data_IF_474352375578
#
_entry.id   IF_474352375578
#
_cell.length_a   1.000
_cell.length_b   1.000
_cell.length_c   1.000
_cell.angle_alpha   90.00
_cell.angle_beta   90.00
_cell.angle_gamma   90.00
#
_symmetry.space_group_name_H-M   'P 1'
#
loop_
_entity.id
_entity.type
_entity.pdbx_description
1 polymer ?
#
# COMPACT_ATOMS: atom_id res chain seq x y z
N UNK A 1 0.60 -12.21 -93.59
CA UNK A 1 -0.19 -11.09 -92.81
C UNK A 1 -1.07 -11.24 -92.09
N UNK A 2 -0.42 -10.84 -90.67
CA UNK A 2 -1.14 -11.36 -89.47
C UNK A 2 -1.28 -10.07 -88.79
N UNK A 3 -1.95 -9.30 -88.39
CA UNK A 3 -2.34 -8.01 -87.90
C UNK A 3 -1.87 -8.56 -86.00
N UNK A 4 -1.04 -8.27 -85.39
CA UNK A 4 -0.54 -8.68 -83.73
C UNK A 4 -1.36 -7.42 -83.46
N UNK A 5 -3.00 -7.20 -82.58
CA UNK A 5 -3.41 -6.13 -82.01
C UNK A 5 -2.97 -6.09 -80.37
N UNK A 6 -2.07 -5.37 -80.28
CA UNK A 6 -2.01 -4.89 -78.90
C UNK A 6 -3.27 -4.03 -78.15
N UNK A 7 -3.41 -5.06 -77.03
CA UNK A 7 -4.65 -4.34 -76.11
C UNK A 7 -4.22 -3.46 -74.88
N UNK A 8 -4.01 -2.58 -75.19
CA UNK A 8 -3.56 -1.37 -74.02
C UNK A 8 -4.95 -1.41 -72.68
N UNK A 9 -3.94 -2.00 -72.00
CA UNK A 9 -4.57 -1.98 -70.65
C UNK A 9 -5.51 -1.06 -70.10
N UNK A 10 -6.68 -1.26 -69.61
CA UNK A 10 -7.65 -0.15 -69.34
C UNK A 10 -6.94 0.61 -68.41
N UNK A 11 -6.75 1.94 -68.24
CA UNK A 11 -5.84 2.61 -67.27
C UNK A 11 -7.68 2.93 -66.25
N UNK A 12 -8.69 2.75 -66.82
CA UNK A 12 -10.31 3.07 -65.65
C UNK A 12 -9.76 1.70 -64.54
N UNK A 13 -9.60 0.27 -64.67
CA UNK A 13 -9.47 -0.73 -63.85
C UNK A 13 -7.95 -0.73 -63.20
N UNK A 14 -7.25 -0.05 -63.66
CA UNK A 14 -5.90 0.36 -63.03
C UNK A 14 -5.70 1.14 -61.65
N UNK A 15 -7.30 1.99 -62.01
CA UNK A 15 -7.26 3.15 -60.86
C UNK A 15 -8.60 2.67 -60.14
N UNK A 16 -9.09 1.98 -60.43
CA UNK A 16 -10.59 1.46 -59.55
C UNK A 16 -9.81 0.39 -58.68
N UNK A 17 -8.92 -0.34 -59.05
CA UNK A 17 -7.98 -0.91 -57.91
C UNK A 17 -7.40 -0.23 -57.16
N UNK A 18 -6.71 0.96 -57.71
CA UNK A 18 -5.85 1.51 -56.48
C UNK A 18 -6.82 2.13 -55.49
N UNK A 19 -8.02 2.72 -56.07
CA UNK A 19 -8.53 3.36 -55.05
C UNK A 19 -9.77 2.49 -53.88
N UNK A 20 -9.58 1.61 -54.44
CA UNK A 20 -10.47 0.26 -53.51
C UNK A 20 -9.05 -0.33 -52.30
N UNK A 21 -7.78 0.30 -52.72
CA UNK A 21 -6.51 -0.55 -51.48
C UNK A 21 -6.55 0.40 -50.56
N UNK A 22 -7.15 1.92 -50.38
CA UNK A 22 -6.65 2.70 -49.90
C UNK A 22 -8.11 2.36 -48.87
N UNK A 23 -9.12 1.69 -48.77
CA UNK A 23 -10.40 2.41 -48.18
C UNK A 23 -9.86 0.67 -47.10
N UNK A 24 -8.87 -0.02 -47.37
CA UNK A 24 -8.63 -1.43 -46.72
C UNK A 24 -8.25 -1.06 -45.60
N UNK A 25 -7.49 -0.14 -44.97
CA UNK A 25 -6.61 0.73 -43.84
C UNK A 25 -7.35 -0.07 -42.34
N UNK A 26 -8.26 0.73 -42.83
CA UNK A 26 -9.45 0.09 -40.62
C UNK A 26 -9.56 -0.79 -40.22
N UNK A 27 -9.57 -2.06 -41.44
CA UNK A 27 -9.90 -3.15 -40.99
C UNK A 27 -8.93 -4.72 -40.73
N UNK A 28 -7.75 -3.95 -40.96
CA UNK A 28 -6.05 -4.44 -40.05
C UNK A 28 -6.51 -4.95 -38.78
N UNK A 29 -6.35 -6.13 -38.00
CA UNK A 29 -6.23 -6.62 -36.72
C UNK A 29 -5.20 -5.76 -35.92
N UNK A 30 -5.79 -4.91 -35.39
CA UNK A 30 -5.28 -3.95 -34.01
C UNK A 30 -5.17 -5.02 -32.81
N UNK A 31 -3.87 -5.01 -32.13
CA UNK A 31 -3.71 -5.09 -30.78
C UNK A 31 -4.42 -4.43 -29.49
N UNK A 32 -4.89 -3.29 -29.44
CA UNK A 32 -5.58 -2.18 -29.06
C UNK A 32 -6.32 -1.52 -29.57
N UNK A 33 -6.66 -0.29 -29.06
CA UNK A 33 -6.79 1.00 -29.02
C UNK A 33 -5.72 2.17 -30.04
N UNK A 34 -6.23 2.53 -30.90
CA UNK A 34 -5.21 3.53 -31.26
C UNK A 34 -4.88 4.91 -30.29
N UNK A 35 -4.18 5.62 -30.23
CA UNK A 35 -3.67 6.91 -29.92
C UNK A 35 -5.18 8.34 -29.83
N UNK A 36 -5.80 8.05 -31.18
CA UNK A 36 -7.23 8.32 -31.70
C UNK A 36 -8.05 8.00 -30.73
N UNK A 37 -8.17 6.76 -30.60
CA UNK A 37 -9.90 6.29 -30.31
C UNK A 37 -9.96 6.34 -28.46
N UNK A 38 -8.22 6.33 -27.64
CA UNK A 38 -8.65 6.93 -26.30
C UNK A 38 -8.79 7.65 -26.08
N UNK A 39 -8.56 9.04 -27.04
CA UNK A 39 -8.22 10.58 -26.54
C UNK A 39 -9.37 10.75 -27.11
N UNK A 40 -10.70 10.33 -28.01
CA UNK A 40 -12.10 10.63 -28.32
C UNK A 40 -12.87 9.90 -27.31
N UNK A 41 -12.91 9.20 -26.91
CA UNK A 41 -13.57 7.94 -25.94
C UNK A 41 -13.66 8.72 -24.91
N UNK A 42 -12.37 10.22 -24.54
CA UNK A 42 -12.81 10.60 -23.25
C UNK A 42 -13.43 11.72 -23.45
N UNK A 43 -13.70 12.60 -24.63
CA UNK A 43 -14.54 13.72 -25.33
C UNK A 43 -16.28 13.44 -24.90
N UNK A 44 -16.64 14.41 -24.05
CA UNK A 44 -18.16 14.57 -24.21
C UNK A 44 -18.78 13.99 -25.50
N UNK A 45 -19.62 12.76 -25.54
CA UNK A 45 -20.22 12.96 -26.96
C UNK A 45 -21.53 14.01 -26.96
N UNK A 46 -21.71 14.32 -28.17
CA UNK A 46 -22.92 14.98 -27.97
C UNK A 46 -24.77 14.57 -27.82
N UNK A 47 -24.51 13.35 -27.33
CA UNK A 47 -25.87 12.71 -26.66
C UNK A 47 -26.21 13.06 -25.31
N UNK A 48 -27.39 14.00 -24.92
CA UNK A 48 -27.65 14.08 -23.34
C UNK A 48 -27.84 12.91 -22.56
N UNK A 49 -26.75 13.09 -22.00
CA UNK A 49 -26.76 12.34 -20.60
C UNK A 49 -25.40 11.13 -20.85
N UNK A 50 -24.29 11.40 -22.10
CA UNK A 50 -23.55 10.40 -22.07
C UNK A 50 -22.19 11.12 -21.04
N UNK A 51 -21.70 10.07 -20.17
CA UNK A 51 -20.41 10.42 -19.09
C UNK A 51 -19.32 9.41 -20.18
N UNK A 52 -18.57 10.45 -20.01
CA UNK A 52 -17.11 9.61 -20.81
C UNK A 52 -16.52 8.56 -19.46
N UNK A 53 -16.31 7.65 -20.35
CA UNK A 53 -16.05 6.34 -19.24
C UNK A 53 -14.43 6.57 -18.63
N UNK A 54 -13.96 7.74 -18.77
CA UNK A 54 -12.79 8.39 -17.66
C UNK A 54 -12.25 9.52 -18.37
N UNK A 55 -11.22 10.25 -17.83
CA UNK A 55 -11.01 11.80 -18.20
C UNK A 55 -9.23 11.61 -18.38
N UNK A 56 -8.95 11.84 -19.62
CA UNK A 56 -7.39 12.19 -19.88
C UNK A 56 -6.61 13.32 -19.45
N UNK A 57 -5.56 13.04 -19.23
CA UNK A 57 -5.30 13.91 -18.58
C UNK A 57 -3.37 14.25 -18.98
N UNK A 58 -2.96 15.17 -19.62
CA UNK A 58 -1.56 14.81 -19.91
C UNK A 58 -0.66 15.11 -18.53
N UNK A 59 0.51 14.54 -18.79
CA UNK A 59 1.48 14.41 -18.14
C UNK A 59 2.22 16.22 -18.13
N UNK A 60 1.88 16.99 -16.80
CA UNK A 60 2.36 18.00 -17.02
C UNK A 60 3.12 18.40 -15.73
N UNK A 61 3.96 19.50 -15.67
CA UNK A 61 4.05 19.53 -14.25
C UNK A 61 3.40 19.69 -13.00
N UNK A 62 1.99 20.24 -13.15
CA UNK A 62 1.03 20.62 -12.47
C UNK A 62 0.32 19.39 -11.71
N UNK A 63 0.30 18.17 -12.99
CA UNK A 63 0.10 17.12 -12.33
C UNK A 63 0.99 16.31 -12.12
N UNK A 64 2.04 16.38 -11.82
CA UNK A 64 2.74 15.40 -11.38
C UNK A 64 2.96 16.15 -9.91
N UNK A 65 3.24 17.73 -9.65
CA UNK A 65 2.95 18.32 -8.16
C UNK A 65 1.47 17.72 -7.44
N UNK A 66 0.31 17.59 -8.39
CA UNK A 66 -1.02 17.14 -7.51
C UNK A 66 -0.80 15.90 -7.01
N UNK A 67 -0.16 14.70 -8.06
CA UNK A 67 0.28 13.54 -7.47
C UNK A 67 0.81 13.43 -6.32
N UNK A 68 2.22 13.82 -6.22
CA UNK A 68 3.37 14.01 -5.18
C UNK A 68 2.60 14.35 -3.63
N UNK A 69 1.81 15.50 -3.70
CA UNK A 69 0.91 15.83 -2.50
C UNK A 69 -0.17 15.26 -2.01
N UNK A 70 -1.06 14.21 -2.60
CA UNK A 70 -1.88 12.97 -2.18
C UNK A 70 -1.57 11.71 -2.26
N UNK A 71 -0.38 11.60 -1.25
CA UNK A 71 -0.50 10.27 -1.00
C UNK A 71 -1.50 9.11 -0.50
N UNK A 72 -1.73 8.15 -0.97
CA UNK A 72 -2.96 7.21 -0.87
C UNK A 72 -2.92 6.60 0.50
N UNK A 73 -3.93 6.59 1.49
CA UNK A 73 -3.82 6.10 2.35
C UNK A 73 -3.13 6.04 3.91
N UNK A 74 -3.37 5.57 4.97
CA UNK A 74 -1.98 5.68 5.96
C UNK A 74 -2.60 5.22 7.51
N UNK A 75 -2.05 5.22 8.33
CA UNK A 75 -2.80 5.08 10.06
C UNK A 75 -2.83 6.34 10.56
N UNK A 76 -2.04 7.48 10.04
CA UNK A 76 -2.42 8.61 10.68
C UNK A 76 -3.92 9.31 10.18
N UNK A 77 -4.37 9.10 9.41
CA UNK A 77 -5.62 9.03 8.71
C UNK A 77 -7.12 8.40 9.04
N UNK A 78 -6.84 6.97 9.61
CA UNK A 78 -7.40 6.48 10.34
C UNK A 78 -7.05 6.36 11.47
N UNK A 79 -6.27 6.63 12.69
CA UNK A 79 -6.20 6.98 13.83
C UNK A 79 -5.92 7.93 14.07
N UNK A 80 -5.78 9.31 13.87
CA UNK A 80 -5.03 10.66 14.40
C UNK A 80 -3.59 10.54 14.67
N UNK A 81 -2.63 11.46 14.65
CA UNK A 81 -1.53 11.20 15.10
C UNK A 81 -1.50 11.98 17.11
N UNK A 82 -2.65 11.23 17.06
CA UNK A 82 -2.96 11.57 18.76
C UNK A 82 -1.74 10.25 19.69
N UNK A 83 -0.99 11.16 20.25
CA UNK A 83 0.32 10.61 21.11
C UNK A 83 -0.91 10.40 22.12
N UNK A 84 -0.44 8.51 22.45
CA UNK A 84 -1.40 7.69 23.14
C UNK A 84 -1.02 8.11 24.34
N UNK A 85 -1.89 8.15 25.25
CA UNK A 85 -1.82 8.37 26.68
C UNK A 85 -1.26 7.23 27.21
N UNK A 86 -0.17 7.48 28.28
CA UNK A 86 0.57 6.56 29.02
C UNK A 86 -0.04 6.03 29.73
N UNK A 87 -0.93 4.81 29.39
CA UNK A 87 -1.34 4.17 31.02
C UNK A 87 -0.70 3.09 31.48
N UNK A 88 -0.33 3.97 32.72
CA UNK A 88 0.47 3.63 33.68
C UNK A 88 -0.75 2.99 34.82
N UNK A 89 -1.74 2.42 34.48
CA UNK A 89 -3.00 2.26 35.10
C UNK A 89 -2.62 0.50 34.85
N UNK A 90 -2.98 0.38 36.34
CA UNK A 90 -3.15 -1.54 36.35
C UNK A 90 -4.41 -1.77 35.65
N UNK A 91 -4.56 -3.20 35.26
CA UNK A 91 -5.54 -3.41 34.64
C UNK A 91 -5.63 -5.42 35.13
N UNK A 92 -6.93 -5.50 34.69
CA UNK A 92 -8.01 -6.85 35.17
C UNK A 92 -6.62 -8.07 34.42
N UNK A 93 -5.96 -9.23 35.71
CA UNK A 93 -5.41 -9.81 34.82
C UNK A 93 -3.93 -9.63 35.27
N UNK A 94 -3.56 -8.02 35.16
CA UNK A 94 -2.12 -7.65 35.75
C UNK A 94 -1.83 -8.17 37.06
N UNK A 95 -0.27 -8.80 37.25
CA UNK A 95 0.16 -9.70 38.37
C UNK A 95 0.56 -8.43 39.04
N UNK A 96 0.68 -8.33 40.42
CA UNK A 96 1.61 -7.47 41.24
C UNK A 96 2.36 -8.08 42.12
N UNK A 97 3.34 -7.15 42.80
CA UNK A 97 4.52 -8.30 43.70
C UNK A 97 4.28 -6.69 44.85
N UNK A 98 3.71 -6.85 46.33
CA UNK A 98 3.83 -6.28 47.01
C UNK A 98 4.37 -6.39 48.21
N UNK A 99 5.54 -5.67 48.67
CA UNK A 99 6.49 -5.33 49.95
C UNK A 99 6.15 -4.22 50.68
N UNK A 100 5.92 -4.59 52.35
CA UNK A 100 5.45 -4.08 53.48
C UNK A 100 6.49 -3.77 54.36
N UNK A 101 6.73 -2.65 54.67
CA UNK A 101 7.92 -2.18 55.44
C UNK A 101 7.25 -1.96 56.60
N UNK A 102 7.82 -2.13 57.86
CA UNK A 102 7.55 -2.11 59.29
C UNK A 102 8.77 -1.51 60.15
N UNK A 103 8.34 0.03 60.81
CA UNK A 103 10.02 0.66 61.42
C UNK A 103 9.93 0.03 62.98
N UNK A 104 8.89 -1.12 63.18
CA UNK A 104 9.43 -1.34 64.04
C UNK A 104 8.99 -3.06 64.34
N UNK A 105 10.31 -3.72 65.58
CA UNK A 105 10.56 -5.09 66.10
C UNK A 105 9.66 -6.03 66.14
N UNK A 106 8.15 -5.10 66.69
CA UNK A 106 6.91 -5.60 67.23
C UNK A 106 5.55 -5.92 66.72
N UNK A 107 5.99 -5.41 65.20
CA UNK A 107 4.81 -5.06 64.27
C UNK A 107 4.24 -6.11 63.62
N UNK A 108 2.96 -5.65 63.20
CA UNK A 108 1.69 -6.54 62.45
C UNK A 108 2.25 -7.80 61.70
N UNK A 109 3.41 -7.39 61.17
CA UNK A 109 4.35 -8.37 60.34
C UNK A 109 5.69 -9.11 60.43
N UNK A 110 5.70 -8.95 61.84
CA UNK A 110 7.10 -9.22 62.59
C UNK A 110 7.14 -10.88 62.44
N UNK A 111 7.67 -11.47 62.19
CA UNK A 111 7.98 -12.96 62.34
C UNK A 111 9.05 -12.66 63.35
N UNK A 112 8.46 -13.76 64.44
CA UNK A 112 8.78 -14.30 66.00
C UNK A 112 10.71 -14.51 66.05
N UNK A 113 11.59 -14.08 65.16
CA UNK A 113 12.58 -14.61 65.46
C UNK A 113 13.67 -13.64 66.38
N UNK A 114 14.20 -14.17 67.47
CA UNK A 114 14.39 -13.21 68.55
C UNK A 114 15.74 -12.64 68.08
N UNK A 115 16.40 -12.18 67.13
CA UNK A 115 17.39 -11.40 67.18
C UNK A 115 17.48 -10.28 67.13
N UNK A 116 18.39 -10.07 67.82
CA UNK A 116 19.19 -8.52 68.42
C UNK A 116 19.77 -7.91 67.21
N UNK A 117 18.75 -7.34 66.67
CA UNK A 117 18.83 -6.00 65.25
C UNK A 117 17.68 -5.25 65.32
N UNK A 118 18.19 -3.81 65.70
CA UNK A 118 17.49 -2.66 65.24
C UNK A 118 17.18 -2.72 63.69
N UNK A 119 16.42 -3.64 62.48
CA UNK A 119 15.99 -3.20 61.53
C UNK A 119 14.46 -2.93 61.35
N UNK A 120 14.41 -2.46 60.28
CA UNK A 120 13.02 -2.87 59.42
C UNK A 120 12.73 -3.81 58.74
N UNK A 121 11.87 -4.45 59.86
CA UNK A 121 11.73 -6.02 58.98
C UNK A 121 10.57 -5.42 57.86
N UNK A 122 11.00 -6.27 56.31
CA UNK A 122 10.26 -6.70 55.01
C UNK A 122 9.34 -7.82 54.90
N UNK A 123 8.11 -7.56 54.73
CA UNK A 123 7.02 -8.95 54.03
C UNK A 123 6.87 -8.71 52.67
N UNK A 124 7.25 -9.93 51.78
CA UNK A 124 7.04 -9.74 50.81
C UNK A 124 5.97 -11.14 50.28
N UNK A 125 4.80 -9.84 49.73
CA UNK A 125 3.90 -10.86 49.67
C UNK A 125 3.99 -11.96 48.59
N UNK A 126 3.12 -12.99 48.19
CA UNK A 126 2.99 -13.83 47.21
C UNK A 126 2.39 -13.00 46.08
N UNK A 127 2.67 -12.99 44.99
CA UNK A 127 2.16 -12.28 43.57
C UNK A 127 0.88 -12.38 43.56
N UNK A 128 0.13 -11.42 43.69
CA UNK A 128 -1.06 -11.10 43.49
C UNK A 128 -1.66 -11.26 42.55
N UNK A 129 -2.31 -11.66 41.88
CA UNK A 129 -3.29 -11.03 40.40
C UNK A 129 -4.50 -10.42 40.68
N UNK A 130 -5.04 -9.26 39.83
CA UNK A 130 -5.94 -8.32 39.45
C UNK A 130 -7.01 -9.14 39.13
N UNK A 131 -8.31 -9.19 40.05
CA UNK A 131 -9.48 -10.15 39.93
C UNK A 131 -10.21 -9.41 38.66
N UNK A 132 -11.19 -10.07 37.90
CA UNK A 132 -12.44 -9.97 37.28
C UNK A 132 -12.65 -8.79 37.82
N UNK A 133 -12.75 -8.24 39.09
CA UNK A 133 -13.84 -7.18 39.47
C UNK A 133 -12.70 -5.73 39.80
N UNK A 134 -11.43 -6.42 39.51
CA UNK A 134 -10.32 -5.20 39.33
C UNK A 134 -9.89 -4.94 40.99
N UNK A 135 -9.74 -5.86 42.10
CA UNK A 135 -9.29 -6.29 43.12
C UNK A 135 -7.68 -6.80 43.45
N UNK A 136 -7.24 -6.61 44.30
CA UNK A 136 -6.92 -7.49 44.70
C UNK A 136 -6.83 -7.63 46.87
N UNK A 137 -6.10 -8.87 47.30
CA UNK A 137 -6.39 -9.70 48.44
C UNK A 137 -4.98 -9.24 49.35
N UNK A 138 -5.33 -8.33 50.51
CA UNK A 138 -3.94 -7.87 51.33
C UNK A 138 -4.10 -8.24 52.73
N UNK A 139 -3.33 -8.97 52.68
CA UNK A 139 -3.90 -9.51 54.54
C UNK A 139 -3.65 -8.33 55.22
N UNK A 140 -4.98 -8.39 56.31
CA UNK A 140 -4.97 -7.05 57.15
C UNK A 140 -5.60 -5.67 56.78
N UNK A 141 -5.14 -5.47 55.52
CA UNK A 141 -5.58 -4.69 54.39
C UNK A 141 -7.04 -4.68 53.77
N UNK A 142 -7.48 -6.10 53.82
CA UNK A 142 -8.62 -6.81 52.94
C UNK A 142 -8.53 -6.68 51.54
N UNK A 143 -9.60 -6.65 50.88
CA UNK A 143 -9.76 -6.01 49.21
C UNK A 143 -9.51 -4.81 48.72
N UNK A 144 -8.21 -4.74 48.21
CA UNK A 144 -7.87 -3.09 47.71
C UNK A 144 -8.05 -3.23 45.96
N UNK A 145 -8.90 -1.84 45.77
CA UNK A 145 -9.22 -1.64 44.24
C UNK A 145 -7.49 -1.07 43.60
N UNK A 146 -7.14 -1.94 42.46
CA UNK A 146 -6.21 -2.01 41.80
C UNK A 146 -6.71 -1.82 40.09
N UNK A 147 -7.49 -2.08 39.54
CA UNK A 147 -7.70 -1.70 38.39
C UNK A 147 -8.00 0.11 37.82
N UNK A 148 -7.73 0.36 37.22
CA UNK A 148 -7.82 1.77 36.79
C UNK A 148 -6.71 3.11 38.01
N UNK A 149 -6.08 1.66 38.52
CA UNK A 149 -4.91 3.01 39.69
C UNK A 149 -3.49 2.78 38.86
N UNK A 150 -2.72 3.59 39.43
CA UNK A 150 -1.27 3.04 39.36
C UNK A 150 -0.27 2.53 40.54
N UNK A 151 0.61 1.87 40.31
CA UNK A 151 1.26 0.96 41.55
C UNK A 151 1.03 2.23 42.58
N UNK A 152 1.57 3.18 42.18
CA UNK A 152 1.43 4.49 43.71
C UNK A 152 -0.07 4.65 44.39
N UNK A 153 -0.43 4.98 43.76
CA UNK A 153 -2.52 4.68 44.23
C UNK A 153 -2.16 3.68 45.23
N UNK A 154 -2.38 2.52 44.56
CA UNK A 154 -2.76 1.17 45.33
C UNK A 154 -1.09 0.93 46.41
N UNK A 155 -0.52 0.95 46.39
CA UNK A 155 0.24 1.33 47.63
C UNK A 155 -0.12 2.32 48.44
N UNK A 156 -0.52 3.63 48.46
CA UNK A 156 -1.15 4.99 49.32
C UNK A 156 -2.60 4.07 49.79
N UNK A 157 -3.25 3.37 48.59
CA UNK A 157 -4.57 3.01 49.60
C UNK A 157 -3.96 1.70 50.83
N UNK A 158 -3.38 0.73 50.58
CA UNK A 158 -3.37 -0.11 51.33
C UNK A 158 -2.40 0.10 52.59
N UNK A 159 -1.73 1.36 52.44
CA UNK A 159 -0.91 1.82 53.56
C UNK A 159 -1.97 2.79 54.34
N UNK A 160 -2.93 2.84 53.51
CA UNK A 160 -4.28 3.98 54.58
C UNK A 160 -4.93 2.62 55.41
N UNK A 161 -5.21 1.69 54.64
CA UNK A 161 -5.62 0.43 55.46
C UNK A 161 -5.44 0.05 56.26
N UNK A 162 -3.66 -0.10 56.18
CA UNK A 162 -2.85 -0.85 57.56
C UNK A 162 -2.64 0.47 58.53
N UNK A 163 -2.73 1.36 58.60
CA UNK A 163 -2.59 2.63 59.08
C UNK A 163 -3.19 2.61 60.52
N UNK A 164 -4.19 1.76 60.83
CA UNK A 164 -4.28 1.64 62.10
C UNK A 164 -4.01 0.10 62.64
N UNK A 165 -3.48 -0.39 61.76
CA UNK A 165 -2.89 -1.78 62.50
C UNK A 165 -1.65 -2.23 62.30
N UNK A 166 -0.56 -1.41 61.84
CA UNK A 166 0.83 -1.39 61.92
C UNK A 166 1.64 -0.27 62.06
N UNK A 167 2.56 -0.25 62.25
CA UNK A 167 3.34 0.49 62.65
C UNK A 167 3.95 1.09 61.92
N UNK A 168 3.93 2.53 61.38
CA UNK A 168 4.24 3.31 60.24
C UNK A 168 4.78 2.59 59.23
N UNK A 169 3.44 1.56 58.27
CA UNK A 169 3.68 1.36 57.18
C UNK A 169 4.33 1.89 55.88
N UNK A 170 5.19 1.09 55.42
CA UNK A 170 5.43 1.67 53.92
C UNK A 170 5.36 0.60 53.29
N UNK A 171 4.72 0.75 51.65
CA UNK A 171 4.04 -0.14 51.06
C UNK A 171 4.66 0.36 49.68
N UNK A 172 5.16 -0.65 49.16
CA UNK A 172 5.94 -0.64 47.93
C UNK A 172 5.21 -1.81 46.67
N UNK A 173 4.29 -1.34 45.55
CA UNK A 173 3.87 -1.81 44.83
C UNK A 173 5.00 -2.09 43.36
N UNK A 174 4.95 -3.32 42.99
CA UNK A 174 5.52 -3.93 41.71
C UNK A 174 4.47 -4.05 40.55
N UNK A 175 4.67 -3.95 39.46
CA UNK A 175 4.31 -4.34 38.38
C UNK A 175 5.13 -5.84 38.00
N UNK A 176 5.05 -7.14 38.18
CA UNK A 176 5.78 -8.45 38.08
C UNK A 176 5.23 -8.76 36.40
N UNK A 177 3.92 -8.97 36.23
CA UNK A 177 3.80 -8.99 35.06
C UNK A 177 2.28 -8.04 34.20
N UNK A 178 2.79 -7.43 33.49
CA UNK A 178 1.38 -6.72 32.37
C UNK A 178 0.36 -8.04 31.61
N UNK A 179 -0.68 -7.96 31.56
CA UNK A 179 -1.42 -8.99 30.88
C UNK A 179 -2.69 -8.09 30.37
N UNK A 180 -2.83 -6.60 30.76
CA UNK A 180 -3.66 -5.96 30.54
C UNK A 180 -3.57 -4.84 29.57
N UNK A 181 -2.26 -4.43 29.43
CA UNK A 181 -1.46 -3.86 28.55
C UNK A 181 -1.09 -4.22 27.22
N UNK A 182 -1.47 -5.51 26.68
CA UNK A 182 -0.99 -6.13 25.18
C UNK A 182 -1.13 -5.54 23.82
N UNK A 183 -0.31 -5.82 23.46
CA UNK A 183 -0.62 -5.47 21.69
C UNK A 183 -0.32 -7.01 20.93
N UNK A 184 -1.13 -7.29 20.31
CA UNK A 184 -1.08 -8.25 19.39
C UNK A 184 -0.68 -8.02 18.47
N UNK A 185 0.54 -8.97 17.34
CA UNK A 185 1.40 -8.66 16.38
C UNK A 185 1.36 -10.02 15.50
N UNK A 186 0.92 -10.15 14.16
CA UNK A 186 1.25 -11.24 14.01
C UNK A 186 0.72 -11.18 12.12
N UNK A 187 1.44 -12.20 11.31
CA UNK A 187 1.74 -12.28 10.28
C UNK A 187 3.21 -12.48 10.09
N UNK A 188 3.27 -11.64 8.82
CA UNK A 188 5.02 -11.84 8.34
C UNK A 188 5.88 -11.16 8.89
N UNK A 189 5.95 -11.57 10.67
CA UNK A 189 6.67 -11.01 12.09
C UNK A 189 7.93 -12.08 12.00
N UNK A 190 9.06 -11.98 13.14
CA UNK A 190 10.26 -13.17 13.05
C UNK A 190 8.94 -13.99 14.36
N UNK A 191 8.73 -12.99 15.00
CA UNK A 191 7.72 -14.28 16.19
C UNK A 191 6.42 -13.55 16.49
N UNK A 192 5.55 -13.87 16.08
CA UNK A 192 3.73 -13.25 16.22
C UNK A 192 3.56 -13.75 17.71
N UNK A 193 2.69 -12.57 18.13
CA UNK A 193 2.45 -12.87 19.80
C UNK A 193 1.65 -12.08 20.31
N UNK A 194 1.33 -11.72 21.95
CA UNK A 194 0.89 -10.46 22.71
C UNK A 194 2.22 -10.11 23.36
N UNK A 195 2.63 -8.58 23.18
CA UNK A 195 3.13 -8.12 23.87
C UNK A 195 2.98 -6.53 24.52
N UNK A 196 3.92 -6.58 25.92
CA UNK A 196 3.43 -5.36 26.83
C UNK A 196 3.62 -4.04 26.17
N UNK A 197 2.84 -3.26 26.10
CA UNK A 197 3.07 -1.93 25.88
C UNK A 197 4.12 -1.39 26.74
N UNK A 198 5.12 -0.64 26.49
CA UNK A 198 6.03 0.15 27.85
C UNK A 198 5.73 0.76 28.11
N UNK A 199 5.95 1.67 29.22
CA UNK A 199 5.28 3.20 30.29
C UNK A 199 5.76 4.47 29.40
N UNK A 200 6.71 3.92 28.42
CA UNK A 200 7.16 5.00 27.63
C UNK A 200 5.98 5.17 26.44
N UNK A 201 4.90 4.57 26.14
CA UNK A 201 4.36 4.34 25.05
C UNK A 201 4.98 4.15 24.09
N UNK A 202 4.70 2.84 22.86
CA UNK A 202 4.97 2.33 21.94
C UNK A 202 4.58 2.55 20.89
N UNK A 203 5.04 2.92 19.90
CA UNK A 203 4.69 3.29 18.36
C UNK A 203 4.37 1.35 17.59
N UNK A 204 3.73 1.42 16.26
CA UNK A 204 3.51 0.48 15.66
C UNK A 204 4.93 0.45 15.29
N UNK A 205 5.88 0.76 15.35
CA UNK A 205 7.73 -0.19 14.56
C UNK A 205 8.13 -0.49 15.68
N UNK A 206 7.54 0.11 16.81
CA UNK A 206 8.49 -0.49 18.31
C UNK A 206 7.68 -2.11 18.48
N UNK A 207 6.34 -2.40 18.17
CA UNK A 207 5.38 -3.28 18.55
C UNK A 207 5.95 -4.30 17.32
N UNK A 208 6.09 -3.90 15.74
CA UNK A 208 7.12 -4.59 15.21
C UNK A 208 8.46 -5.41 15.47
N UNK A 209 9.25 -4.60 15.81
CA UNK A 209 10.28 -4.51 16.35
C UNK A 209 10.19 -5.85 17.76
N UNK A 210 9.36 -5.48 18.33
CA UNK A 210 9.17 -6.42 19.60
C UNK A 210 8.96 -7.95 19.45
N UNK A 211 8.58 -8.10 18.32
CA UNK A 211 8.12 -9.10 17.37
C UNK A 211 9.28 -9.48 16.64
N UNK A 212 10.49 -9.36 16.74
CA UNK A 212 10.99 -9.70 16.17
C UNK A 212 11.61 -9.14 14.28
N UNK A 213 10.85 -8.16 14.22
CA UNK A 213 10.98 -7.58 12.77
C UNK A 213 10.10 -7.93 11.71
N UNK A 214 10.02 -7.60 9.87
CA UNK A 214 9.09 -7.87 9.34
C UNK A 214 9.96 -9.20 8.36
N UNK A 215 9.64 -10.29 8.48
CA UNK A 215 10.14 -11.31 7.20
C UNK A 215 10.55 -11.29 6.15
N UNK A 216 10.15 -10.35 5.06
CA UNK A 216 10.45 -9.77 3.95
C UNK A 216 11.04 -8.46 3.78
N UNK A 217 11.27 -7.77 3.09
CA UNK A 217 11.55 -6.43 2.39
C UNK A 217 10.30 -5.32 2.84
N UNK A 218 10.73 -4.91 3.03
CA UNK A 218 9.83 -3.25 3.93
C UNK A 218 8.75 -2.71 2.40
N UNK A 219 9.41 -3.38 1.45
CA UNK A 219 8.54 -2.37 -0.45
C UNK A 219 7.23 -4.06 -0.36
N UNK A 220 6.99 -5.22 0.19
CA UNK A 220 5.98 -6.11 0.04
C UNK A 220 5.05 -6.21 0.71
N UNK A 221 5.83 -5.40 2.59
CA UNK A 221 5.05 -5.65 3.58
C UNK A 221 4.44 -4.55 3.54
N UNK A 222 2.57 -4.79 4.02
CA UNK A 222 1.63 -3.97 4.52
C UNK A 222 1.57 -4.59 5.99
N UNK A 223 0.78 -3.21 6.52
CA UNK A 223 0.79 -3.13 7.84
C UNK A 223 -0.74 -2.84 8.08
N UNK A 224 -1.48 -3.72 8.66
CA UNK A 224 -2.61 -3.37 9.32
C UNK A 224 -3.23 -3.26 10.44
N UNK A 225 -3.50 -1.88 11.04
CA UNK A 225 -3.45 -1.57 12.63
C UNK A 225 -5.31 -1.87 12.39
N UNK A 226 -5.56 -2.73 13.60
CA UNK A 226 -7.22 -2.89 13.87
C UNK A 226 -7.41 -2.24 15.35
N UNK A 227 -8.16 -1.27 15.54
CA UNK A 227 -8.35 -1.17 17.21
C UNK A 227 -9.62 -0.41 16.86
N UNK A 228 -10.42 -0.76 17.86
CA UNK A 228 -11.97 -0.64 17.83
C UNK A 228 -12.79 -1.04 16.77
N UNK A 229 -12.65 -1.94 16.33
CA UNK A 229 -13.55 -2.26 14.72
C UNK A 229 -12.58 -1.63 14.09
N UNK A 230 -12.13 -0.38 14.23
CA UNK A 230 -11.52 0.51 12.78
C UNK A 230 -10.12 0.03 12.27
N UNK A 231 -9.88 -0.34 10.96
CA UNK A 231 -8.50 -0.40 10.45
C UNK A 231 -8.12 0.77 9.45
N UNK A 232 -6.62 0.63 9.67
CA UNK A 232 -6.26 0.97 8.79
C UNK A 232 -4.76 0.57 8.06
N UNK A 233 -4.64 0.93 7.07
CA UNK A 233 -3.43 -0.24 6.04
C UNK A 233 -2.71 0.72 5.60
N UNK A 234 -1.52 0.22 5.98
CA UNK A 234 0.21 1.23 5.57
C UNK A 234 1.17 0.67 4.84
N UNK A 235 1.83 0.81 3.84
CA UNK A 235 2.88 -0.36 3.42
C UNK A 235 4.39 -0.13 4.48
N UNK A 236 5.08 -0.89 4.94
CA UNK A 236 5.91 -1.14 5.67
C UNK A 236 6.80 0.19 4.97
N UNK A 237 7.65 0.46 4.73
CA UNK A 237 8.22 1.26 4.04
C UNK A 237 7.55 2.49 4.33
N UNK A 238 6.25 3.11 3.61
CA UNK A 238 5.60 4.11 3.69
C UNK A 238 5.95 4.30 5.38
N UNK A 239 6.01 3.55 6.18
CA UNK A 239 5.37 3.82 7.45
C UNK A 239 6.71 4.05 8.34
N UNK A 240 7.89 3.33 7.34
CA UNK A 240 9.22 3.92 8.22
C UNK A 240 10.05 5.49 7.66
N UNK A 241 9.45 6.10 6.19
CA UNK A 241 9.56 6.85 5.88
C UNK A 241 8.92 8.40 6.30
N UNK A 242 7.76 8.11 6.75
CA UNK A 242 6.84 9.13 7.14
C UNK A 242 7.02 9.01 8.55
N UNK A 243 7.37 9.63 9.51
CA UNK A 243 7.33 9.46 11.10
C UNK A 243 5.57 9.52 11.39
N UNK A 244 4.96 10.72 10.87
CA UNK A 244 3.55 10.67 11.25
C UNK A 244 2.44 9.39 11.08
N UNK A 245 2.83 8.62 10.22
CA UNK A 245 2.36 7.45 9.98
C UNK A 245 2.66 6.23 11.23
N UNK A 246 3.79 6.76 11.91
CA UNK A 246 4.21 5.52 12.88
C UNK A 246 2.94 6.05 14.43
N UNK A 247 2.23 5.81 14.33
CA UNK A 247 0.88 5.88 15.48
C UNK A 247 1.24 5.52 16.78
N UNK A 248 1.04 5.84 17.82
CA UNK A 248 1.54 5.07 19.19
C UNK A 248 0.46 3.93 19.15
N UNK A 249 0.49 2.93 19.77
CA UNK A 249 -0.25 1.09 19.93
C UNK A 249 -1.24 1.60 21.16
N UNK A 250 -2.01 1.08 21.38
CA UNK A 250 -2.94 0.64 22.90
C UNK A 250 -3.10 -0.81 22.92
N UNK A 251 -3.28 -0.84 23.87
CA UNK A 251 -3.94 -1.68 24.59
C UNK A 251 -5.22 -2.92 23.92
N UNK A 252 -5.08 -3.94 23.24
CA UNK A 252 -6.49 -4.22 22.65
C UNK A 252 -5.73 -3.82 20.65
N UNK A 253 -5.02 -3.38 20.79
CA UNK A 253 -4.59 -3.07 19.40
C UNK A 253 -4.20 -4.36 18.55
N UNK A 254 -4.71 -4.86 17.42
CA UNK A 254 -4.02 -5.72 16.66
C UNK A 254 -3.37 -5.13 15.24
N UNK A 255 -1.89 -5.64 15.00
CA UNK A 255 -0.94 -5.43 13.96
C UNK A 255 -0.78 -6.31 13.35
N UNK A 256 -1.52 -6.37 12.31
CA UNK A 256 -1.22 -7.43 11.25
C UNK A 256 -0.35 -7.42 9.86
N UNK A 257 0.69 -7.57 9.84
CA UNK A 257 1.48 -7.70 8.75
C UNK A 257 1.48 -9.19 8.12
N UNK A 258 1.56 -8.56 6.58
CA UNK A 258 1.32 -9.47 5.49
C UNK A 258 1.90 -9.18 4.40
N UNK A 259 2.22 -10.12 3.18
CA UNK A 259 3.01 -10.04 2.67
C UNK A 259 2.01 -9.47 0.90
N UNK A 260 2.29 -8.61 0.33
CA UNK A 260 1.47 -7.89 -1.07
C UNK A 260 2.23 -7.29 -1.96
N UNK A 261 2.85 -8.09 -2.64
CA UNK A 261 3.60 -7.48 -3.86
C UNK A 261 2.54 -6.78 -4.71
N UNK A 262 3.35 -5.40 -4.75
CA UNK A 262 2.06 -4.32 -5.69
C UNK A 262 2.95 -4.92 -7.70
N UNK A 263 2.04 -4.39 -8.29
CA UNK A 263 2.05 -5.46 -9.63
C UNK A 263 1.49 -4.22 -10.35
N UNK A 264 2.17 -3.79 -11.76
CA UNK A 264 1.57 -2.92 -12.95
C UNK A 264 1.57 -3.78 -14.41
N UNK A 265 0.59 -3.35 -15.18
CA UNK A 265 0.60 -4.38 -16.20
C UNK A 265 1.20 -3.57 -17.17
N UNK A 266 1.46 -3.89 -18.33
CA UNK A 266 2.15 -3.52 -19.64
C UNK A 266 1.52 -4.33 -20.51
N UNK A 267 0.83 -3.03 -21.82
CA UNK A 267 0.32 -3.36 -22.99
C UNK A 267 -0.04 -3.13 -24.15
N UNK A 268 0.04 -3.48 -25.14
CA UNK A 268 -0.03 -2.82 -26.30
C UNK A 268 1.09 -3.34 -27.08
N UNK A 269 1.97 -1.99 -27.57
CA UNK A 269 3.19 -1.71 -28.37
C UNK A 269 4.66 -1.62 -27.75
N UNK A 270 4.56 -2.31 -26.39
CA UNK A 270 5.90 -2.59 -26.01
C UNK A 270 6.32 -3.66 -26.01
N UNK A 271 8.09 -3.74 -25.51
CA UNK A 271 8.51 -5.00 -25.91
C UNK A 271 8.05 -6.18 -25.67
N UNK A 272 7.59 -5.83 -24.30
CA UNK A 272 6.89 -7.31 -23.62
C UNK A 272 5.79 -6.67 -22.63
N UNK A 273 4.99 -7.66 -23.17
CA UNK A 273 3.37 -7.44 -22.51
C UNK A 273 3.52 -8.68 -21.53
N UNK A 274 2.97 -7.95 -20.28
CA UNK A 274 3.27 -8.61 -19.39
C UNK A 274 2.76 -8.11 -17.79
N UNK A 275 2.38 -8.72 -16.56
CA UNK A 275 2.24 -8.29 -15.44
C UNK A 275 3.80 -8.38 -14.39
N UNK A 276 4.33 -7.12 -14.03
CA UNK A 276 5.09 -6.72 -13.41
C UNK A 276 5.20 -6.67 -11.71
N UNK A 277 6.07 -7.38 -11.06
CA UNK A 277 6.05 -6.89 -9.56
C UNK A 277 6.78 -5.82 -9.08
N UNK A 278 6.42 -4.81 -8.45
CA UNK A 278 7.63 -4.18 -7.89
C UNK A 278 8.48 -4.76 -6.87
N UNK A 279 10.06 -4.63 -7.42
CA UNK A 279 10.72 -4.54 -6.87
C UNK A 279 11.32 -3.94 -5.72
N UNK A 280 11.16 -2.58 -5.84
CA UNK A 280 11.43 -1.24 -4.94
C UNK A 280 10.29 -0.70 -4.11
N UNK A 281 10.82 0.05 -2.96
CA UNK A 281 10.02 0.65 -2.49
C UNK A 281 9.11 1.84 -3.02
N UNK A 282 9.69 2.52 -4.21
CA UNK A 282 9.06 3.58 -5.18
C UNK A 282 9.46 2.98 -6.47
N UNK A 283 8.70 2.91 -7.65
CA UNK A 283 9.17 2.50 -9.15
C UNK A 283 8.06 4.08 -10.23
N UNK A 284 9.20 4.62 -10.66
CA UNK A 284 8.81 5.75 -11.43
C UNK A 284 8.00 4.77 -12.69
N UNK A 285 7.54 6.14 -13.18
CA UNK A 285 6.70 5.25 -14.49
C UNK A 285 7.91 4.94 -15.82
N UNK A 286 8.80 6.24 -15.68
CA UNK A 286 9.85 5.23 -16.73
C UNK A 286 10.94 4.27 -16.34
N UNK A 287 10.76 3.98 -14.93
CA UNK A 287 11.52 2.82 -14.81
C UNK A 287 10.41 1.52 -14.94
N UNK A 288 9.26 1.86 -14.54
CA UNK A 288 8.37 0.93 -15.37
C UNK A 288 8.30 0.33 -16.93
N UNK A 289 7.68 1.63 -17.38
CA UNK A 289 8.28 1.28 -19.23
C UNK A 289 10.04 0.66 -19.22
N UNK A 290 10.89 1.21 -18.78
CA UNK A 290 12.49 0.53 -18.79
C UNK A 290 11.97 -1.29 -18.57
N UNK A 291 11.57 -1.74 -17.34
CA UNK A 291 10.95 -3.17 -16.88
C UNK A 291 9.89 -4.00 -17.86
N UNK A 292 9.54 -3.01 -18.44
CA UNK A 292 8.70 -3.61 -19.97
C UNK A 292 9.51 -3.76 -20.95
N UNK A 293 10.61 -3.79 -20.84
CA UNK A 293 12.07 -3.73 -21.94
C UNK A 293 11.57 -2.53 -22.85
N UNK A 294 10.75 -1.04 -22.76
CA UNK A 294 11.05 0.05 -23.80
C UNK A 294 9.43 -0.53 -24.55
N UNK A 295 9.61 0.70 -25.11
CA UNK A 295 8.53 0.64 -26.65
C UNK A 295 9.22 -0.36 -27.71
N UNK A 296 8.52 -0.40 -28.25
CA UNK A 296 8.58 -1.42 -29.66
C UNK A 296 9.06 -0.76 -30.52
N UNK A 297 10.14 -0.38 -30.81
CA UNK A 297 10.54 0.69 -32.25
C UNK A 297 9.76 0.42 -33.65
N UNK A 298 9.41 -0.72 -34.20
CA UNK A 298 8.84 -0.92 -35.43
C UNK A 298 7.52 -0.88 -35.06
N UNK A 299 6.72 -0.73 -33.84
CA UNK A 299 5.41 -0.34 -33.82
C UNK A 299 4.76 0.28 -32.83
N UNK A 300 5.21 0.80 -31.95
CA UNK A 300 4.88 1.54 -31.12
C UNK A 300 4.67 3.17 -31.36
N UNK A 301 3.60 4.04 -31.01
CA UNK A 301 3.98 5.47 -31.07
C UNK A 301 4.16 6.16 -29.74
N UNK A 302 5.50 6.95 -30.15
CA UNK A 302 6.01 7.29 -28.61
C UNK A 302 5.08 8.52 -28.62
N UNK A 303 4.18 8.86 -28.82
CA UNK A 303 3.28 9.89 -28.30
C UNK A 303 2.28 9.12 -28.39
N UNK A 304 2.23 8.30 -27.95
CA UNK A 304 0.92 7.50 -27.38
C UNK A 304 0.68 6.53 -25.99
N UNK A 305 2.02 7.04 -25.35
CA UNK A 305 2.38 6.30 -23.90
C UNK A 305 0.84 6.83 -23.05
N UNK A 306 0.10 5.47 -22.52
CA UNK A 306 -1.17 5.88 -21.41
C UNK A 306 -0.96 5.35 -20.25
N UNK A 307 -1.16 5.46 -19.06
CA UNK A 307 -1.52 5.22 -17.71
C UNK A 307 -2.53 4.96 -17.42
N UNK A 308 -3.26 3.97 -17.29
CA UNK A 308 -4.32 3.93 -16.62
C UNK A 308 -4.55 3.55 -15.08
N UNK A 309 -5.23 4.42 -14.37
CA UNK A 309 -5.74 4.21 -12.98
C UNK A 309 -6.66 4.86 -12.60
N UNK A 310 -7.27 3.91 -11.25
CA UNK A 310 -8.14 4.34 -10.17
C UNK A 310 -8.15 5.54 -9.72
N UNK A 311 -8.02 7.08 -9.97
CA UNK A 311 -7.39 7.74 -8.53
C UNK A 311 -8.26 7.88 -7.31
N UNK A 312 -8.08 8.45 -6.27
CA UNK A 312 -8.33 8.50 -4.97
C UNK A 312 -9.57 9.87 -5.28
N UNK A 313 -10.83 10.45 -4.67
CA UNK A 313 -11.46 11.59 -5.12
C UNK A 313 -10.48 12.78 -4.84
N UNK A 314 -9.88 12.44 -3.93
CA UNK A 314 -9.03 13.95 -3.19
C UNK A 314 -7.64 14.05 -4.53
N UNK A 315 -7.22 13.12 -5.30
CA UNK A 315 -6.45 13.42 -5.99
C UNK A 315 -6.83 13.96 -7.01
N UNK A 316 -8.04 13.80 -7.84
CA UNK A 316 -9.30 14.17 -8.67
C UNK A 316 -9.70 15.13 -8.53
N UNK A 317 -10.10 16.04 -7.56
CA UNK A 317 -10.56 17.25 -7.03
C UNK A 317 -8.78 18.36 -7.40
N UNK A 318 -7.33 17.70 -6.70
CA UNK A 318 -6.85 18.73 -7.27
C UNK A 318 -6.37 18.09 -8.49
N UNK A 319 -6.68 17.75 -9.41
CA UNK A 319 -6.59 17.51 -10.49
C UNK A 319 -7.55 18.78 -11.90
N UNK A 320 -8.68 19.08 -10.79
CA UNK A 320 -9.72 20.00 -11.07
C UNK A 320 -10.80 19.19 -12.39
N UNK A 321 -10.77 18.05 -12.05
CA UNK A 321 -11.37 17.82 -12.70
C UNK A 321 -12.80 17.26 -12.24
N UNK A 322 -13.90 17.08 -13.42
CA UNK A 322 -15.37 17.37 -12.57
C UNK A 322 -16.03 16.37 -12.97
N UNK A 323 -16.23 15.48 -11.81
CA UNK A 323 -17.14 14.37 -12.25
C UNK A 323 -17.55 14.28 -11.10
N UNK A 324 -19.29 13.84 -11.60
CA UNK A 324 -20.22 13.56 -10.51
C UNK A 324 -20.08 12.34 -9.93
N UNK A 325 -18.95 11.77 -9.65
CA UNK A 325 -18.30 10.12 -9.22
C UNK A 325 -18.55 10.15 -8.20
N UNK A 326 -19.05 8.85 -7.19
CA UNK A 326 -18.20 8.70 -5.71
C UNK A 326 -17.63 7.40 -5.75
N UNK A 327 -16.71 7.84 -4.80
CA UNK A 327 -15.40 6.80 -4.70
C UNK A 327 -14.33 6.70 -5.44
N UNK A 328 -13.69 5.67 -6.00
CA UNK A 328 -12.65 6.05 -7.15
C UNK A 328 -12.86 6.17 -8.33
N UNK A 329 -11.83 7.33 -9.35
CA UNK A 329 -12.64 7.60 -10.24
C UNK A 329 -11.71 6.97 -11.53
N UNK A 330 -11.96 6.81 -12.50
CA UNK A 330 -11.15 6.18 -13.47
C UNK A 330 -10.07 7.43 -14.30
N UNK A 331 -8.94 7.52 -14.84
CA UNK A 331 -8.15 8.60 -15.14
C UNK A 331 -7.32 8.02 -15.42
N UNK A 332 -6.93 8.75 -16.93
CA UNK A 332 -5.91 8.12 -18.06
C UNK A 332 -4.98 9.29 -18.33
N UNK A 333 -3.69 8.80 -17.88
CA UNK A 333 -2.72 9.93 -18.05
C UNK A 333 -2.06 9.53 -19.03
N UNK A 334 -1.80 10.97 -20.12
CA UNK A 334 -1.19 10.58 -21.64
C UNK A 334 0.09 11.24 -21.54
N UNK A 335 1.13 10.69 -21.94
CA UNK A 335 2.91 11.11 -21.58
C UNK A 335 3.09 10.84 -23.64
N UNK A 336 3.76 12.20 -23.81
CA UNK A 336 4.37 12.05 -24.92
C UNK A 336 5.72 12.20 -25.13
N UNK A 337 6.10 10.66 -25.46
CA UNK A 337 7.64 10.30 -25.28
C UNK A 337 8.79 10.81 -26.05
N UNK A 338 7.90 11.57 -27.69
CA UNK A 338 8.57 12.54 -28.35
C UNK A 338 8.96 14.07 -27.85
N UNK A 339 8.77 14.29 -27.14
CA UNK A 339 8.84 15.54 -26.04
C UNK A 339 9.94 15.01 -24.98
N UNK A 340 11.22 15.47 -25.27
CA UNK A 340 12.35 15.15 -23.74
C UNK A 340 12.20 15.52 -22.69
N UNK A 341 11.31 16.23 -22.44
CA UNK A 341 11.45 17.02 -21.24
C UNK A 341 9.62 15.74 -20.35
N UNK A 342 9.07 14.91 -21.42
CA UNK A 342 8.75 14.04 -21.30
C UNK A 342 9.08 13.14 -19.66
N UNK A 343 10.26 12.62 -20.69
CA UNK A 343 11.28 11.53 -19.53
C UNK A 343 11.85 12.30 -18.03
N UNK A 344 11.24 13.38 -17.98
CA UNK A 344 12.10 14.20 -16.59
C UNK A 344 10.50 13.86 -15.90
N UNK A 345 9.30 14.38 -16.43
CA UNK A 345 7.73 14.45 -15.59
C UNK A 345 7.97 12.71 -15.20
N UNK A 346 8.32 11.81 -16.06
CA UNK A 346 7.58 10.60 -16.18
C UNK A 346 8.87 9.53 -14.70
N UNK A 347 9.88 10.55 -14.69
CA UNK A 347 10.46 10.22 -13.33
C UNK A 347 10.01 10.36 -11.93
N UNK A 348 9.50 11.76 -12.00
CA UNK A 348 8.24 12.03 -11.23
C UNK A 348 7.21 11.10 -10.68
N UNK A 349 6.64 10.59 -11.88
CA UNK A 349 5.03 10.01 -11.50
C UNK A 349 5.51 8.91 -11.02
N UNK A 350 5.28 8.38 -9.58
CA UNK A 350 5.12 7.15 -9.35
C UNK A 350 3.85 6.44 -9.49
N UNK A 351 4.33 5.18 -9.75
CA UNK A 351 3.58 3.78 -9.80
C UNK A 351 2.97 3.46 -8.76
N UNK A 352 1.75 2.26 -9.24
CA UNK A 352 0.70 2.26 -7.56
C UNK A 352 0.44 1.38 -8.61
N UNK A 353 -0.26 0.00 -6.98
CA UNK A 353 -0.32 -1.53 -7.39
C UNK A 353 -2.06 -1.33 -8.34
N UNK A 354 -1.63 -2.35 -9.38
CA UNK A 354 -2.72 -2.43 -10.23
C UNK A 354 -2.68 -1.12 -11.63
N UNK A 355 -1.88 -0.72 -11.72
CA UNK A 355 -1.42 0.47 -12.61
C UNK A 355 -1.31 -0.10 -14.13
N UNK A 356 -2.07 -0.16 -14.95
CA UNK A 356 -1.69 -0.41 -16.39
C UNK A 356 -1.36 0.59 -17.27
N UNK A 357 -0.22 0.35 -17.66
CA UNK A 357 0.44 1.05 -18.75
C UNK A 357 0.03 0.44 -20.35
N UNK A 358 -0.36 1.21 -21.74
CA UNK A 358 -0.45 0.72 -22.54
C UNK A 358 0.04 1.47 -23.63
N UNK A 359 0.82 1.02 -24.35
CA UNK A 359 1.37 1.73 -25.22
C UNK A 359 0.36 1.56 -26.78
N UNK A 360 0.42 2.40 -27.42
CA UNK A 360 -0.47 2.42 -28.83
C UNK A 360 0.50 2.23 -29.91
N UNK A 361 -0.27 1.46 -30.97
CA UNK A 361 0.62 1.69 -32.14
C UNK A 361 0.57 2.65 -32.94
N UNK A 362 2.27 2.81 -33.66
CA UNK A 362 1.73 3.83 -34.78
C UNK A 362 0.93 3.37 -36.07
N UNK A 363 0.67 4.53 -36.47
CA UNK A 363 -0.12 4.18 -37.97
C UNK A 363 0.89 3.76 -38.71
N UNK A 364 2.25 3.38 -38.38
CA UNK A 364 3.43 3.05 -39.68
C UNK A 364 3.21 2.24 -39.76
N UNK A 365 3.03 1.42 -38.47
CA UNK A 365 3.18 -0.34 -38.01
C UNK A 365 1.74 -0.52 -38.86
N UNK A 366 0.56 0.03 -39.09
CA UNK A 366 -0.09 -0.69 -39.79
C UNK A 366 0.09 -0.46 -41.60
N UNK A 367 0.86 0.30 -41.87
CA UNK A 367 1.04 0.35 -43.19
C UNK A 367 2.13 -0.88 -43.37
N UNK A 368 3.28 -1.21 -42.43
CA UNK A 368 4.07 -2.17 -43.14
C UNK A 368 3.28 -3.79 -42.94
N UNK A 369 2.33 -3.91 -41.92
CA UNK A 369 1.73 -4.64 -42.04
C UNK A 369 0.61 -4.95 -44.01
N UNK A 370 0.45 -4.02 -43.87
CA UNK A 370 -0.18 -3.62 -45.54
C UNK A 370 0.82 -4.53 -46.50
N UNK A 371 1.86 -3.46 -46.45
CA UNK A 371 3.48 -3.94 -46.99
C UNK A 371 3.52 -5.63 -47.47
N UNK A 372 3.79 -6.03 -46.05
CA UNK A 372 3.81 -7.21 -45.97
C UNK A 372 2.76 -8.33 -46.60
N UNK A 373 1.10 -7.85 -46.47
CA UNK A 373 0.33 -8.84 -47.20
C UNK A 373 0.58 -8.27 -48.80
N UNK A 374 1.04 -7.61 -49.28
CA UNK A 374 1.05 -7.59 -50.42
C UNK A 374 2.31 -7.89 -51.53
N UNK A 375 3.67 -7.70 -50.30
CA UNK A 375 4.54 -8.61 -50.30
C UNK A 375 4.13 -9.91 -50.60
N UNK A 376 3.74 -10.48 -49.81
CA UNK A 376 3.54 -12.06 -49.60
C UNK A 376 2.40 -12.39 -50.54
N UNK A 377 1.85 -11.70 -51.62
CA UNK A 377 0.96 -11.98 -52.49
C UNK A 377 1.49 -12.07 -53.60
N UNK A 378 2.56 -10.62 -53.75
CA UNK A 378 3.45 -10.73 -54.87
C UNK A 378 4.42 -11.98 -55.21
N UNK A 379 4.85 -12.50 -54.04
CA UNK A 379 5.77 -13.07 -54.08
C UNK A 379 5.11 -14.84 -54.39
N UNK A 380 3.82 -15.11 -54.24
CA UNK A 380 3.04 -16.09 -54.89
C UNK A 380 2.91 -15.88 -56.55
N UNK A 381 2.75 -15.08 -56.80
CA UNK A 381 2.37 -14.74 -58.58
C UNK A 381 3.96 -14.74 -59.33
N UNK A 382 4.82 -14.12 -58.67
CA UNK A 382 6.01 -14.76 -59.29
C UNK A 382 6.62 -16.12 -58.97
N UNK A 383 6.52 -16.68 -58.10
CA UNK A 383 6.41 -18.25 -58.03
C UNK A 383 6.04 -19.24 -59.05
N UNK A 384 4.68 -18.63 -59.11
CA UNK A 384 3.48 -19.01 -60.37
C UNK A 384 3.91 -19.39 -61.94
N UNK A 385 4.72 -17.59 -62.29
CA UNK A 385 5.36 -17.47 -63.65
C UNK A 385 6.16 -18.27 -63.82
N UNK A 386 7.45 -19.00 -63.14
CA UNK A 386 8.93 -19.14 -62.83
C UNK A 386 8.45 -20.76 -63.27
N UNK A 387 7.35 -21.90 -62.99
CA UNK A 387 6.80 -22.98 -63.18
C UNK A 387 6.20 -22.68 -64.23
N UNK A 388 5.80 -22.18 -65.05
CA UNK A 388 5.02 -22.25 -66.29
C UNK A 388 6.07 -22.23 -67.66
N UNK A 389 7.17 -21.78 -67.51
CA UNK A 389 8.48 -21.43 -68.09
C UNK A 389 9.23 -22.94 -68.09
N UNK A 390 9.72 -23.55 -67.26
CA UNK A 390 9.98 -24.86 -68.00
C UNK A 390 9.71 -25.95 -67.99
N UNK A 391 7.90 -26.09 -68.52
CA UNK A 391 7.32 -26.84 -69.29
C UNK A 391 7.01 -27.04 -70.12
N UNK A 392 8.25 -26.19 -71.40
CA UNK A 392 7.93 -26.39 -73.15
C UNK A 392 9.07 -27.10 -73.30
#
# INVERSE_FOLDING_TARGET
MSEYRSRRPNRALSALCAVSLLSGCSTLPNAGPKTADILDAAQPAPEPGFVAPYDVVPITDSVVAALEHHPIGGLAGSFGGVIGGRSEALGVGDVVGISIYEASSGGLFGSGDIGTGVGTKNVQLPPQQIDQAGYISVPFAGRVRASGRTTAQVGASIRAALAAKAIDPQVIVTLNQNAANLVTVSGEVGQGGRFPISLRGDRVLDAIASAGGPRAGAHEIYVRLTRGGRSGVVRLSALVARPQENVSVRAGDDIFLYRKPDTFTVLGASAANNTISFDQSRLSLVEAIGKARGLDDNRADAAGVFLFRYEDPRVYSALRLSSGRGGFVPVVYHLDLKNPQSLLLAQRVEMRDKDVIYVSNAASGDAMKLFHLIGASVGIVGAGVTLSRVGN
#
